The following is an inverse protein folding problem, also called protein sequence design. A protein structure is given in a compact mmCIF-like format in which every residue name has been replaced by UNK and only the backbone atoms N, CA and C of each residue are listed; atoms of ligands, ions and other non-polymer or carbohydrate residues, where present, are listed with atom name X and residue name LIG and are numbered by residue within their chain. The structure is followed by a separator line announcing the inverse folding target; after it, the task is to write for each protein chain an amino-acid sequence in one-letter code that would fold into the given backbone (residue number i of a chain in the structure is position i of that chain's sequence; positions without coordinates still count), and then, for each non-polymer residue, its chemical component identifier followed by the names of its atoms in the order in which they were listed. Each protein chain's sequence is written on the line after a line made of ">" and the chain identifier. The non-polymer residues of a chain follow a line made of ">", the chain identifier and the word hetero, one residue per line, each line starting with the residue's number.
data_IF_011066702134
#
_entry.id   IF_011066702134
#
_cell.length_a   1.000
_cell.length_b   1.000
_cell.length_c   1.000
_cell.angle_alpha   90.00
_cell.angle_beta   90.00
_cell.angle_gamma   90.00
#
_symmetry.space_group_name_H-M   'P 1'
#
loop_
_entity.id
_entity.type
_entity.pdbx_description
1 polymer ?
#
# COMPACT_ATOMS: atom_id res chain seq x y z
N UNK A 1 10.13 -10.92 8.80
CA UNK A 1 8.95 -10.33 8.34
C UNK A 1 8.74 -10.81 7.01
N UNK A 2 7.61 -11.58 6.22
CA UNK A 2 7.76 -11.62 5.33
C UNK A 2 6.63 -9.95 4.52
N UNK A 3 7.31 -9.91 3.59
CA UNK A 3 7.25 -8.64 2.68
C UNK A 3 5.69 -8.20 2.63
N UNK A 4 5.33 -7.36 3.30
CA UNK A 4 3.24 -6.83 2.93
C UNK A 4 3.26 -5.99 1.65
N UNK A 5 2.72 -6.03 0.72
CA UNK A 5 1.89 -5.33 -0.38
C UNK A 5 1.32 -5.14 -0.58
N UNK A 6 0.30 -4.21 -0.41
CA UNK A 6 -1.14 -3.46 -0.30
C UNK A 6 -1.46 -3.60 -1.69
N UNK A 7 -2.75 -3.94 -2.38
CA UNK A 7 -3.26 -3.65 -3.51
C UNK A 7 -3.94 -2.39 -2.97
N UNK A 8 -4.16 -1.34 -4.07
CA UNK A 8 -4.70 0.02 -4.05
C UNK A 8 -5.38 -0.03 -5.17
N UNK A 9 -6.26 0.77 -5.69
CA UNK A 9 -6.48 1.33 -6.90
C UNK A 9 -8.22 1.46 -6.58
N UNK A 10 -8.92 2.92 -7.45
CA UNK A 10 -10.24 3.04 -7.29
C UNK A 10 -11.14 1.85 -7.36
N UNK A 11 -12.80 2.16 -6.93
CA UNK A 11 -13.49 0.80 -7.45
C UNK A 11 -13.60 0.57 -8.76
N UNK A 12 -13.78 -0.52 -9.18
CA UNK A 12 -14.13 -1.34 -10.04
C UNK A 12 -12.72 -1.63 -10.88
N UNK A 13 -11.70 -1.17 -10.41
CA UNK A 13 -10.35 -1.93 -10.99
C UNK A 13 -9.69 -2.81 -11.21
N UNK A 14 -10.50 -4.13 -10.94
CA UNK A 14 -10.49 -5.23 -10.28
C UNK A 14 -9.44 -5.60 -9.68
N UNK A 15 -9.46 -4.98 -8.24
CA UNK A 15 -8.89 -5.24 -7.02
C UNK A 15 -8.89 -6.93 -6.51
N UNK A 16 -10.69 -7.15 -6.33
CA UNK A 16 -10.57 -8.37 -5.63
C UNK A 16 -10.60 -9.36 -6.70
N UNK A 17 -10.67 -9.14 -8.07
CA UNK A 17 -10.41 -10.05 -8.71
C UNK A 17 -8.68 -10.38 -9.23
N UNK A 18 -7.87 -9.69 -9.05
CA UNK A 18 -6.50 -9.93 -8.98
C UNK A 18 -6.24 -10.39 -7.69
N UNK A 19 -6.83 -10.05 -5.89
CA UNK A 19 -6.58 -10.76 -5.05
C UNK A 19 -7.05 -11.91 -5.25
N UNK A 20 -8.08 -12.24 -5.68
CA UNK A 20 -8.81 -13.81 -6.01
C UNK A 20 -7.54 -14.74 -6.68
N UNK A 21 -7.06 -13.87 -7.72
CA UNK A 21 -6.64 -15.04 -8.81
C UNK A 21 -5.31 -15.24 -8.24
N UNK A 22 -4.42 -14.66 -7.31
CA UNK A 22 -3.53 -14.78 -6.68
C UNK A 22 -3.44 -15.37 -4.99
N UNK A 23 -4.67 -15.15 -4.55
CA UNK A 23 -4.94 -16.46 -3.31
C UNK A 23 -5.32 -17.32 -3.80
N UNK A 24 -6.05 -17.93 -4.88
CA UNK A 24 -6.69 -19.37 -5.75
C UNK A 24 -5.19 -19.59 -6.22
N UNK A 25 -4.03 -19.08 -6.72
CA UNK A 25 -3.09 -19.50 -7.44
C UNK A 25 -2.33 -20.04 -6.93
N UNK A 26 -1.95 -21.03 -5.24
CA UNK A 26 -1.07 -21.39 -4.75
C UNK A 26 -0.81 -20.90 -3.12
N UNK A 27 -2.10 -19.90 -3.02
CA UNK A 27 -1.63 -19.45 -1.64
C UNK A 27 -2.07 -20.25 -0.77
N UNK A 28 -1.61 -20.46 0.58
CA UNK A 28 -1.35 -21.30 1.11
C UNK A 28 -2.28 -20.22 2.32
N UNK A 29 -3.78 -20.72 2.09
CA UNK A 29 -5.04 -19.86 3.07
C UNK A 29 -4.36 -20.62 4.64
N UNK A 30 -3.79 -20.26 5.20
CA UNK A 30 -2.89 -20.44 6.61
C UNK A 30 -3.98 -19.28 7.73
N UNK A 31 -4.92 -20.62 7.98
CA UNK A 31 -6.42 -19.51 8.72
C UNK A 31 -5.55 -19.32 10.41
N UNK A 32 -5.47 -17.98 10.03
CA UNK A 32 -4.37 -17.48 11.82
C UNK A 32 -6.33 -16.98 12.39
N UNK A 33 -6.16 -17.86 13.32
CA UNK A 33 -7.77 -17.64 14.19
C UNK A 33 -7.44 -15.96 14.91
N UNK A 34 -7.03 -14.85 14.50
CA UNK A 34 -7.68 -13.61 15.53
C UNK A 34 -8.07 -12.91 14.79
N UNK A 35 -7.75 -12.50 13.44
CA UNK A 35 -8.92 -11.40 12.76
C UNK A 35 -10.74 -11.17 12.43
N UNK A 36 -11.08 -10.37 13.66
CA UNK A 36 -12.04 -9.68 13.48
C UNK A 36 -12.56 -8.98 12.77
N UNK A 37 -11.38 -7.42 12.45
CA UNK A 37 -11.62 -6.79 11.86
C UNK A 37 -10.68 -6.30 10.83
N UNK A 38 -9.66 -7.55 9.60
CA UNK A 38 -8.52 -6.70 9.25
C UNK A 38 -8.67 -7.16 7.86
N UNK A 39 -8.20 -6.27 7.10
CA UNK A 39 -8.00 -6.15 5.60
C UNK A 39 -8.17 -7.94 5.40
N UNK A 40 -8.06 -8.11 3.82
CA UNK A 40 -7.83 -9.67 3.28
C UNK A 40 -6.29 -9.85 2.99
N UNK A 41 -5.76 -10.79 4.18
CA UNK A 41 -4.44 -10.76 3.80
C UNK A 41 -4.63 -12.66 2.82
N UNK A 42 -3.65 -12.46 1.93
CA UNK A 42 -3.15 -13.96 1.40
C UNK A 42 -1.88 -14.20 1.19
N UNK A 43 -1.17 -15.43 1.23
CA UNK A 43 0.14 -15.60 1.48
C UNK A 43 0.28 -16.02 0.06
N UNK A 44 1.38 -15.60 -1.04
CA UNK A 44 1.78 -16.26 -1.90
C UNK A 44 3.26 -16.66 -2.63
N UNK A 45 3.83 -17.40 -2.62
CA UNK A 45 4.73 -18.29 -2.91
C UNK A 45 5.29 -17.19 -4.34
N UNK A 46 6.74 -16.96 -4.09
CA UNK A 46 7.45 -16.48 -4.86
C UNK A 46 8.57 -17.11 -5.78
N UNK A 47 7.64 -17.22 -7.20
CA UNK A 47 8.22 -18.19 -8.33
C UNK A 47 9.83 -17.99 -8.23
N UNK A 48 10.63 -18.71 -8.09
CA UNK A 48 11.84 -18.47 -8.49
C UNK A 48 12.77 -20.00 -9.27
N UNK A 49 12.92 -19.74 -10.14
CA UNK A 49 13.80 -20.93 -10.83
C UNK A 49 15.08 -21.02 -10.68
N UNK A 50 16.02 -20.37 -9.68
CA UNK A 50 16.87 -20.79 -9.18
C UNK A 50 16.68 -22.27 -8.05
N UNK A 51 15.80 -21.65 -7.63
CA UNK A 51 15.31 -22.96 -6.47
C UNK A 51 14.53 -24.32 -7.00
N UNK A 52 13.73 -23.66 -8.26
CA UNK A 52 13.67 -25.17 -8.71
C UNK A 52 14.81 -25.53 -9.57
N UNK A 53 16.09 -25.28 -10.09
CA UNK A 53 16.88 -25.97 -10.51
C UNK A 53 17.66 -26.31 -9.11
N UNK A 54 17.69 -26.16 -7.84
CA UNK A 54 18.59 -26.49 -6.80
C UNK A 54 17.58 -28.10 -6.72
N UNK A 55 15.77 -27.71 -6.29
CA UNK A 55 15.54 -28.81 -5.94
C UNK A 55 15.51 -30.05 -7.07
N UNK A 56 15.95 -30.00 -8.09
CA UNK A 56 16.46 -30.90 -9.38
C UNK A 56 17.65 -31.32 -8.85
N UNK A 57 18.46 -30.70 -8.57
CA UNK A 57 19.94 -31.09 -8.46
C UNK A 57 20.02 -32.48 -7.11
N UNK A 58 19.13 -31.44 -6.28
CA UNK A 58 19.83 -32.65 -4.98
C UNK A 58 18.29 -32.88 -4.17
N UNK A 59 17.30 -32.97 -5.01
CA UNK A 59 16.45 -34.12 -4.68
C UNK A 59 15.80 -34.06 -3.28
N UNK A 60 15.43 -32.87 -2.39
CA UNK A 60 15.43 -32.80 -1.04
C UNK A 60 14.12 -33.37 -0.58
N UNK A 61 14.19 -33.96 0.25
CA UNK A 61 12.48 -34.00 1.04
C UNK A 61 11.40 -33.20 1.07
N UNK A 62 11.93 -31.81 1.22
CA UNK A 62 10.70 -30.67 1.12
C UNK A 62 11.37 -29.33 0.11
N UNK A 63 10.95 -28.54 -1.12
CA UNK A 63 11.04 -27.61 -1.35
C UNK A 63 10.03 -26.00 -0.65
N UNK A 64 11.14 -25.54 0.15
CA UNK A 64 10.36 -24.42 1.08
C UNK A 64 10.71 -22.76 -0.05
N UNK A 65 9.45 -22.67 -0.66
CA UNK A 65 9.67 -21.16 -1.46
C UNK A 65 9.72 -20.01 -0.72
N UNK A 66 10.24 -19.01 -0.80
CA UNK A 66 9.93 -18.00 0.01
C UNK A 66 8.68 -17.16 -0.45
N UNK A 67 7.91 -16.54 0.98
CA UNK A 67 6.30 -16.40 0.77
C UNK A 67 6.14 -14.68 0.84
N UNK A 68 5.47 -13.81 -0.16
CA UNK A 68 5.35 -12.69 0.18
C UNK A 68 3.55 -12.42 0.96
N UNK A 69 3.02 -11.68 1.57
CA UNK A 69 1.56 -11.20 2.32
C UNK A 69 1.23 -10.10 1.21
N UNK A 70 0.19 -10.72 0.60
CA UNK A 70 -0.63 -9.77 -0.24
C UNK A 70 -1.67 -9.43 0.84
N UNK A 71 -2.10 -7.99 0.60
CA UNK A 71 -3.19 -7.18 1.25
C UNK A 71 -4.05 -6.46 0.78
N UNK A 72 -5.80 -6.80 0.41
CA UNK A 72 -6.38 -6.05 -0.18
C UNK A 72 -7.25 -5.08 0.64
N UNK A 73 -6.67 -3.48 0.02
CA UNK A 73 -6.94 -2.34 0.99
C UNK A 73 -8.35 -2.20 -0.28
N UNK A 74 -9.10 -1.77 0.89
CA UNK A 74 -10.19 -1.01 0.33
C UNK A 74 -10.33 0.18 -0.33
N UNK A 75 -11.15 0.17 -1.40
CA UNK A 75 -11.13 0.79 -2.75
C UNK A 75 -11.36 2.14 -1.86
N UNK A 76 -10.48 3.24 -2.12
CA UNK A 76 -10.25 4.67 -2.11
C UNK A 76 -11.42 5.23 -3.02
N UNK A 77 -12.45 6.46 -2.17
CA UNK A 77 -12.91 7.13 -2.77
C UNK A 77 -12.56 8.76 -2.66
N UNK A 78 -12.74 9.06 -3.86
CA UNK A 78 -12.54 10.74 -3.77
C UNK A 78 -12.61 11.84 -3.01
N UNK A 79 -11.44 12.29 -2.05
CA UNK A 79 -12.21 13.33 -1.02
C UNK A 79 -11.54 12.27 0.33
N UNK A 80 -11.20 11.07 1.03
CA UNK A 80 -10.37 10.47 1.53
C UNK A 80 -9.78 10.93 2.76
N UNK A 81 -8.83 12.54 2.33
CA UNK A 81 -8.09 13.51 3.54
C UNK A 81 -9.13 14.28 3.70
N UNK A 82 -10.28 14.34 3.28
CA UNK A 82 -11.33 15.38 4.15
C UNK A 82 -12.14 15.06 5.21
N UNK A 83 -12.01 13.27 5.48
CA UNK A 83 -12.35 13.05 6.70
C UNK A 83 -13.91 12.21 6.92
N UNK A 84 -14.29 11.74 5.63
CA UNK A 84 -15.68 11.22 5.86
C UNK A 84 -15.54 9.38 6.57
N UNK A 85 -14.13 9.29 6.88
CA UNK A 85 -14.45 8.17 8.20
C UNK A 85 -13.23 6.97 7.07
N UNK A 86 -14.10 7.14 6.05
CA UNK A 86 -13.66 5.70 4.70
C UNK A 86 -12.05 5.82 4.45
N UNK A 87 -11.80 7.17 4.20
CA UNK A 87 -10.73 7.47 3.63
C UNK A 87 -9.52 7.37 4.88
N UNK A 88 -10.01 7.49 5.98
CA UNK A 88 -9.13 7.55 6.95
C UNK A 88 -8.62 5.95 7.69
N UNK A 89 -9.28 5.04 6.90
CA UNK A 89 -9.02 3.60 7.67
C UNK A 89 -8.35 3.05 6.26
N UNK A 90 -8.51 3.80 4.85
CA UNK A 90 -7.98 3.39 4.11
C UNK A 90 -6.39 4.01 4.34
N UNK A 91 -6.43 4.92 4.45
CA UNK A 91 -4.62 5.43 4.37
C UNK A 91 -3.89 4.73 5.73
N UNK A 92 -4.93 3.84 7.13
CA UNK A 92 -4.52 3.32 7.87
C UNK A 92 -3.87 2.45 7.61
N UNK A 93 -4.91 1.41 6.83
CA UNK A 93 -4.15 0.26 6.21
C UNK A 93 -2.72 0.35 5.17
N UNK A 94 -2.98 1.35 4.51
CA UNK A 94 -1.42 1.38 3.79
C UNK A 94 -0.58 1.67 4.87
N UNK A 95 -0.18 2.02 6.10
CA UNK A 95 0.36 1.83 7.10
C UNK A 95 1.24 0.67 7.16
N UNK A 96 0.18 -0.41 7.13
CA UNK A 96 0.60 -1.40 7.77
C UNK A 96 1.04 -2.32 6.62
N UNK A 97 1.37 -1.69 5.35
CA UNK A 97 2.24 -2.29 4.38
C UNK A 97 3.50 -2.08 4.12
N UNK A 98 4.42 -2.82 3.70
CA UNK A 98 6.07 -2.38 3.12
C UNK A 98 5.89 -1.58 1.58
N UNK A 99 5.19 -1.88 0.76
CA UNK A 99 4.93 -1.76 -0.54
C UNK A 99 3.74 -1.77 -1.10
N UNK A 100 2.80 -0.94 -2.07
CA UNK A 100 2.01 -0.94 -2.80
C UNK A 100 1.60 -0.94 -3.86
N UNK A 101 0.72 -2.02 -4.35
CA UNK A 101 0.17 -2.26 -6.02
C UNK A 101 -0.87 -1.69 -6.44
N UNK A 102 -0.36 -1.03 -7.20
CA UNK A 102 -1.31 0.38 -7.83
C UNK A 102 -1.83 0.02 -8.87
N UNK A 103 -3.41 -0.52 -8.86
CA UNK A 103 -4.23 -1.36 -10.11
C UNK A 103 -4.65 -0.03 -10.41
N UNK A 104 -4.55 0.34 -11.96
CA UNK A 104 -5.07 1.16 -12.63
C UNK A 104 -6.23 0.58 -13.65
N UNK A 105 -7.23 1.03 -13.37
CA UNK A 105 -7.73 0.55 -15.00
C UNK A 105 -8.10 1.22 -16.37
N UNK A 106 -7.55 0.17 -17.68
CA UNK A 106 -7.25 1.00 -18.60
C UNK A 106 -7.90 -0.21 -19.72
N UNK A 107 -8.98 -0.05 -19.26
CA UNK A 107 -10.22 -0.93 -20.19
C UNK A 107 -11.70 -0.14 -20.42
N UNK A 108 -12.90 -0.08 -21.14
CA UNK A 108 -13.66 -0.14 -21.38
C UNK A 108 -14.63 -0.90 -20.89
N UNK A 109 -15.93 -1.14 -20.21
CA UNK A 109 -16.75 -2.03 -19.82
C UNK A 109 -18.33 -1.16 -20.31
N UNK A 110 -19.04 -1.44 -20.41
CA UNK A 110 -20.48 -0.72 -20.61
C UNK A 110 -21.75 -1.25 -18.80
N UNK A 111 -20.55 -2.72 -19.04
CA UNK A 111 -21.09 -2.84 -17.56
C UNK A 111 -20.61 -3.03 -16.27
N UNK A 112 -19.48 -2.00 -16.25
CA UNK A 112 -18.57 -1.43 -15.22
C UNK A 112 -18.89 -0.22 -15.29
N UNK A 113 -19.53 0.84 -14.25
CA UNK A 113 -19.79 2.34 -14.04
C UNK A 113 -17.97 2.78 -13.57
N UNK A 114 -17.70 3.72 -14.04
CA UNK A 114 -16.32 4.45 -13.27
C UNK A 114 -17.34 5.15 -12.53
N UNK A 115 -16.18 5.55 -11.28
CA UNK A 115 -16.96 6.66 -10.26
C UNK A 115 -16.99 8.21 -10.91
N UNK A 116 -15.87 8.67 -11.61
CA UNK A 116 -15.98 9.65 -12.19
C UNK A 116 -17.02 9.22 -13.56
N UNK A 117 -17.35 9.17 -13.79
CA UNK A 117 -18.64 8.42 -15.02
C UNK A 117 -17.55 8.04 -16.84
N UNK A 118 -16.21 8.39 -16.76
CA UNK A 118 -15.21 8.16 -17.56
C UNK A 118 -13.91 7.54 -16.83
N UNK A 119 -13.35 6.36 -18.02
CA UNK A 119 -12.23 5.64 -17.74
C UNK A 119 -11.44 6.72 -17.81
N UNK A 120 -9.95 7.14 -17.29
CA UNK A 120 -8.94 7.87 -17.73
C UNK A 120 -7.46 7.46 -17.13
N UNK A 121 -6.97 6.72 -16.87
CA UNK A 121 -6.04 6.01 -16.22
C UNK A 121 -5.02 6.94 -15.48
N UNK A 122 -4.53 8.18 -16.14
CA UNK A 122 -3.83 9.20 -15.78
C UNK A 122 -4.41 9.83 -14.70
N UNK A 123 -5.64 10.23 -15.15
CA UNK A 123 -6.41 10.90 -13.61
C UNK A 123 -6.39 10.22 -12.92
N UNK A 124 -7.04 9.06 -13.08
CA UNK A 124 -7.01 7.87 -11.93
C UNK A 124 -5.96 7.72 -10.87
N UNK A 125 -4.59 7.69 -11.34
CA UNK A 125 -3.28 7.16 -10.93
C UNK A 125 -2.93 8.89 -9.73
N UNK A 126 -3.23 9.93 -10.63
CA UNK A 126 -3.31 10.94 -10.21
C UNK A 126 -3.89 11.15 -8.96
N UNK A 127 -5.06 11.45 -8.83
CA UNK A 127 -6.34 10.86 -7.97
C UNK A 127 -5.51 11.06 -6.56
N UNK A 128 -4.95 9.22 -6.81
CA UNK A 128 -4.77 8.52 -5.76
C UNK A 128 -2.94 8.86 -5.09
N UNK A 129 -2.24 9.27 -6.11
CA UNK A 129 -1.04 9.80 -5.47
C UNK A 129 -1.46 11.12 -4.95
N UNK A 130 -2.23 11.98 -5.48
CA UNK A 130 -2.36 13.42 -4.64
C UNK A 130 -3.13 12.72 -3.51
N UNK A 131 -3.82 11.99 -3.12
CA UNK A 131 -4.45 11.90 -1.43
C UNK A 131 -3.55 11.23 -0.41
N UNK A 132 -2.14 10.88 -0.99
CA UNK A 132 -1.20 9.88 -0.72
C UNK A 132 -0.39 11.14 -0.17
N UNK A 133 0.09 12.05 -0.89
CA UNK A 133 1.21 12.94 -0.51
C UNK A 133 0.47 14.26 -0.04
N UNK A 134 -1.07 14.39 0.09
CA UNK A 134 -2.09 14.95 1.16
C UNK A 134 -1.56 14.93 2.49
N UNK A 135 -2.13 13.51 2.57
CA UNK A 135 -1.42 12.87 4.27
C UNK A 135 -0.03 12.51 4.36
N UNK A 136 0.64 12.50 3.78
CA UNK A 136 2.15 12.73 4.04
C UNK A 136 2.59 14.16 4.08
N UNK A 137 1.92 14.69 3.72
CA UNK A 137 2.19 16.56 4.30
C UNK A 137 1.57 16.33 5.59
N UNK A 138 0.09 16.36 5.67
CA UNK A 138 0.05 16.48 7.01
C UNK A 138 0.41 15.75 7.94
N UNK A 139 1.53 14.79 7.87
CA UNK A 139 2.01 14.12 8.61
C UNK A 139 3.48 14.67 9.31
N UNK A 140 4.31 15.21 7.98
CA UNK A 140 5.20 15.97 7.88
C UNK A 140 5.06 17.27 8.66
N UNK A 141 3.73 17.48 8.65
CA UNK A 141 3.94 18.83 9.37
C UNK A 141 3.72 19.08 10.57
N UNK A 142 2.71 17.81 11.17
CA UNK A 142 2.48 17.42 12.57
C UNK A 142 4.10 16.83 13.44
N UNK A 143 4.79 16.42 12.34
CA UNK A 143 5.85 15.94 12.75
C UNK A 143 7.24 17.00 12.95
N UNK A 144 7.12 17.66 12.14
CA UNK A 144 8.13 18.88 12.01
C UNK A 144 7.65 20.02 13.59
N UNK A 145 6.27 20.54 13.33
CA UNK A 145 5.98 20.82 14.56
C UNK A 145 6.56 20.66 15.96
N UNK A 146 6.52 19.02 16.39
CA UNK A 146 6.86 17.99 17.83
C UNK A 146 8.91 18.37 17.41
N UNK A 147 8.97 18.15 16.39
CA UNK A 147 10.87 18.54 16.21
C UNK A 147 10.93 19.82 16.67
N UNK A 148 10.23 20.66 16.00
CA UNK A 148 10.90 22.22 16.27
C UNK A 148 10.55 22.60 17.82
N UNK A 149 9.71 22.05 18.29
CA UNK A 149 9.38 22.42 20.31
C UNK A 149 10.46 21.62 20.45
N UNK A 150 10.73 20.64 20.54
CA UNK A 150 12.00 19.48 20.87
C UNK A 150 13.76 20.69 20.66
N UNK A 151 13.78 20.69 19.80
CA UNK A 151 15.36 21.75 19.28
C UNK A 151 14.89 22.96 19.72
N UNK A 152 14.29 23.55 20.72
CA UNK A 152 14.30 24.64 21.49
C UNK A 152 15.33 24.15 22.71
N UNK A 153 15.36 23.24 22.84
CA UNK A 153 16.30 22.77 24.24
C UNK A 153 17.73 22.74 23.58
N UNK A 154 18.20 22.99 22.22
CA UNK A 154 19.43 23.43 21.95
C UNK A 154 20.44 21.80 21.45
N UNK A 155 19.47 20.78 21.49
CA UNK A 155 19.86 19.69 21.26
C UNK A 155 20.15 19.37 19.32
N UNK A 156 21.40 19.22 19.03
CA UNK A 156 21.97 19.12 17.85
C UNK A 156 21.48 18.50 17.02
N UNK A 157 21.14 17.43 17.86
CA UNK A 157 19.97 15.84 16.78
C UNK A 157 18.72 16.68 16.19
N UNK A 158 18.35 17.09 17.36
CA UNK A 158 16.68 17.96 17.03
C UNK A 158 16.97 19.25 16.19
N UNK A 159 17.95 19.80 15.83
CA UNK A 159 18.10 20.91 14.92
C UNK A 159 18.09 20.03 13.57
N UNK A 160 19.05 19.25 13.44
CA UNK A 160 19.29 18.49 12.46
C UNK A 160 18.31 18.02 11.86
N UNK A 161 17.22 17.15 12.71
CA UNK A 161 16.01 16.41 12.13
C UNK A 161 14.88 17.23 11.83
N UNK A 162 14.98 18.75 12.40
CA UNK A 162 14.19 19.67 11.58
C UNK A 162 14.64 20.48 10.28
N UNK A 163 16.14 20.63 10.32
CA UNK A 163 16.30 21.05 8.67
C UNK A 163 15.74 19.70 7.59
N UNK A 164 15.75 18.54 7.85
CA UNK A 164 15.93 17.25 6.96
C UNK A 164 13.94 17.08 7.29
N UNK A 165 13.27 17.18 8.12
CA UNK A 165 12.19 17.49 8.40
C UNK A 165 11.30 18.64 7.30
N UNK A 166 11.73 19.60 7.27
CA UNK A 166 11.48 21.00 6.56
C UNK A 166 12.01 20.69 4.57
N UNK A 167 13.09 19.96 4.45
CA UNK A 167 13.37 19.57 3.44
C UNK A 167 12.28 18.60 2.37
N UNK A 168 11.95 17.60 3.69
CA UNK A 168 10.58 16.68 2.96
C UNK A 168 9.95 17.13 3.08
N UNK A 169 9.31 18.54 3.80
CA UNK A 169 8.02 18.93 3.70
C UNK A 169 7.96 19.80 2.23
N UNK A 170 8.97 20.59 2.13
CA UNK A 170 9.04 21.73 0.87
C UNK A 170 8.97 20.33 -0.22
N UNK A 171 9.65 19.44 -0.65
CA UNK A 171 9.66 18.22 -1.46
C UNK A 171 8.23 18.05 -1.60
N UNK A 172 7.19 17.87 -0.81
CA UNK A 172 6.19 17.29 -0.81
C UNK A 172 4.94 18.22 -1.08
N UNK A 173 5.20 19.34 -1.15
CA UNK A 173 4.64 20.38 -1.24
C UNK A 173 4.42 21.09 -3.05
N UNK A 174 5.77 20.21 -3.59
CA UNK A 174 5.88 20.50 -4.60
C UNK A 174 4.99 19.42 -5.79
N UNK A 175 4.40 18.70 -5.08
CA UNK A 175 3.34 16.98 -6.08
C UNK A 175 3.95 16.52 -6.77
#
# INVERSE_FOLDING_TARGET
>A
MALKCGIVGLPNVGKSTLFNALTSGKALAANYPFATKDPNVGIIQVPDERLDKLTELVNPQKTMPTTIEIVDIAGLIKGASKGEGLGNQFLANIREVDAIVHLVRCFENENVVHVDGSVDPVRDKEIIDTELVLKDIETAEKRLDKLKKQAKGGEKEFVKKVEIGQKILDHLNEG
#
